data_IF_449513354081
#
_entry.id   IF_449513354081
#
_cell.length_a   1.000
_cell.length_b   1.000
_cell.length_c   1.000
_cell.angle_alpha   90.00
_cell.angle_beta   90.00
_cell.angle_gamma   90.00
#
_symmetry.space_group_name_H-M   'P 1'
#
loop_
_entity.id
_entity.type
_entity.pdbx_description
1 polymer ?
#
# COMPACT_ATOMS: atom_id res chain seq x y z
N UNK A 1 -8.75 87.12 -37.23
CA UNK A 1 -9.00 86.26 -36.09
C UNK A 1 -9.12 84.77 -36.93
N UNK A 2 -8.23 84.25 -37.34
CA UNK A 2 -8.45 82.80 -38.48
C UNK A 2 -8.44 81.79 -37.22
N UNK A 3 -9.98 81.12 -36.95
CA UNK A 3 -9.93 80.17 -35.93
C UNK A 3 -10.13 78.50 -37.17
N UNK A 4 -8.27 77.56 -36.65
CA UNK A 4 -8.00 76.58 -37.03
C UNK A 4 -8.99 75.50 -36.49
N UNK A 5 -9.78 74.86 -36.94
CA UNK A 5 -10.60 74.12 -35.98
C UNK A 5 -9.51 72.17 -36.45
N UNK A 6 -8.60 72.40 -35.20
CA UNK A 6 -8.03 70.59 -35.27
C UNK A 6 -9.58 69.55 -35.22
N UNK A 7 -9.90 68.62 -36.21
CA UNK A 7 -10.68 68.02 -36.20
C UNK A 7 -9.62 66.42 -35.81
N UNK A 8 -9.36 66.31 -34.46
CA UNK A 8 -8.86 65.28 -33.96
C UNK A 8 -9.75 63.80 -34.43
N UNK A 9 -9.40 62.92 -35.60
CA UNK A 9 -9.79 61.36 -35.30
C UNK A 9 -8.95 60.55 -34.20
N UNK A 10 -10.06 60.16 -33.28
CA UNK A 10 -9.95 59.53 -32.36
C UNK A 10 -9.96 57.96 -32.94
N UNK A 11 -9.57 57.11 -33.55
CA UNK A 11 -9.61 55.98 -34.12
C UNK A 11 -9.34 55.06 -32.54
N UNK A 12 -10.73 54.74 -31.42
CA UNK A 12 -9.86 53.90 -30.55
C UNK A 12 -10.55 52.61 -30.97
N UNK A 13 -9.48 51.86 -32.22
CA UNK A 13 -9.35 50.28 -31.94
C UNK A 13 -9.58 49.51 -31.02
N UNK A 14 -10.56 49.34 -30.18
CA UNK A 14 -10.66 48.29 -29.48
C UNK A 14 -10.35 47.04 -29.38
N UNK A 15 -9.07 47.14 -29.46
CA UNK A 15 -8.62 45.59 -29.67
C UNK A 15 -9.26 44.36 -28.51
N UNK A 16 -9.64 44.83 -27.55
CA UNK A 16 -10.41 43.78 -26.68
C UNK A 16 -11.08 42.75 -27.32
N UNK A 17 -11.46 42.81 -28.47
CA UNK A 17 -12.45 41.85 -28.81
C UNK A 17 -11.11 40.68 -29.89
N UNK A 18 -10.08 40.77 -29.98
CA UNK A 18 -9.27 40.21 -31.14
C UNK A 18 -8.95 38.84 -30.52
N UNK A 19 -8.54 38.43 -28.99
CA UNK A 19 -7.89 37.53 -28.56
C UNK A 19 -9.05 37.43 -27.59
N UNK A 20 -9.37 35.69 -27.85
CA UNK A 20 -10.72 35.49 -27.27
C UNK A 20 -9.88 34.42 -25.46
N UNK A 21 -10.55 35.14 -24.71
CA UNK A 21 -9.91 34.73 -23.45
C UNK A 21 -9.87 32.90 -23.14
N UNK A 22 -9.04 32.10 -22.75
CA UNK A 22 -8.78 31.00 -23.18
C UNK A 22 -10.68 30.57 -22.27
N UNK A 23 -10.82 29.59 -22.69
CA UNK A 23 -11.88 28.89 -21.49
C UNK A 23 -11.51 28.24 -20.80
N UNK A 24 -11.47 27.73 -19.61
CA UNK A 24 -10.91 26.75 -18.52
C UNK A 24 -12.11 25.90 -18.21
N UNK A 25 -11.45 24.09 -19.05
CA UNK A 25 -12.86 23.06 -19.15
C UNK A 25 -12.18 21.65 -18.09
N UNK A 26 -13.53 21.00 -17.55
CA UNK A 26 -12.64 20.13 -16.69
C UNK A 26 -12.81 19.13 -18.04
N UNK A 27 -12.39 17.72 -17.51
CA UNK A 27 -12.43 16.92 -18.63
C UNK A 27 -11.06 15.90 -18.80
N UNK A 28 -9.94 16.46 -17.93
CA UNK A 28 -8.49 15.84 -18.00
C UNK A 28 -8.56 14.64 -17.26
N UNK A 29 -8.57 13.60 -18.18
CA UNK A 29 -8.59 11.94 -17.22
C UNK A 29 -7.25 11.92 -16.35
N UNK A 30 -7.17 11.77 -15.07
CA UNK A 30 -5.34 11.70 -14.78
C UNK A 30 -5.21 10.97 -13.07
N UNK A 31 -4.64 9.90 -12.91
CA UNK A 31 -4.79 9.22 -11.44
C UNK A 31 -3.64 10.55 -10.69
N UNK A 32 -4.01 10.05 -9.66
CA UNK A 32 -2.98 11.20 -8.42
C UNK A 32 -1.74 10.39 -8.29
N UNK A 33 -1.69 9.29 -8.45
CA UNK A 33 0.09 8.02 -8.35
C UNK A 33 -0.06 7.61 -9.25
N UNK A 34 1.15 7.63 -10.09
CA UNK A 34 1.63 6.46 -10.50
C UNK A 34 3.05 5.53 -10.55
N UNK A 35 3.27 4.52 -11.17
CA UNK A 35 4.60 3.61 -11.10
C UNK A 35 5.74 3.82 -11.74
N UNK A 36 7.21 3.81 -11.42
CA UNK A 36 7.93 4.39 -12.33
C UNK A 36 8.65 3.32 -13.31
N UNK A 37 8.35 3.45 -14.61
CA UNK A 37 8.59 3.04 -15.92
C UNK A 37 7.01 2.94 -16.27
N UNK A 38 6.01 3.13 -15.76
CA UNK A 38 4.65 2.90 -16.20
C UNK A 38 4.08 3.71 -17.17
N UNK A 39 3.80 3.52 -18.66
CA UNK A 39 3.10 4.40 -19.16
C UNK A 39 2.20 4.87 -18.84
N UNK A 40 2.53 6.15 -19.08
CA UNK A 40 1.17 7.33 -18.19
C UNK A 40 0.21 7.98 -19.76
N UNK A 41 -0.82 7.23 -19.61
CA UNK A 41 -1.79 7.60 -20.95
C UNK A 41 -2.60 9.14 -20.20
N UNK A 42 -2.79 10.10 -20.88
CA UNK A 42 -3.83 10.92 -20.88
C UNK A 42 -4.66 11.10 -21.29
N UNK A 43 -6.52 10.94 -21.02
CA UNK A 43 -7.26 11.17 -22.17
C UNK A 43 -8.11 12.54 -21.62
N UNK A 44 -8.55 13.35 -22.57
CA UNK A 44 -9.53 14.46 -22.11
C UNK A 44 -11.13 14.11 -22.57
N UNK A 45 -11.98 14.62 -22.15
CA UNK A 45 -12.99 14.62 -22.27
C UNK A 45 -13.95 15.53 -22.76
N UNK A 46 -14.79 15.88 -23.38
CA UNK A 46 -15.79 17.00 -23.79
C UNK A 46 -16.93 17.10 -22.30
N UNK A 47 -18.16 17.97 -22.62
CA UNK A 47 -19.22 18.04 -21.39
C UNK A 47 -19.96 16.90 -21.80
N UNK A 48 -20.07 16.58 -23.43
CA UNK A 48 -20.80 15.05 -23.46
C UNK A 48 -20.27 13.71 -23.10
N UNK A 49 -19.12 13.80 -22.25
CA UNK A 49 -18.56 12.69 -22.28
C UNK A 49 -17.65 12.05 -23.74
N UNK A 50 -17.64 12.50 -25.10
CA UNK A 50 -17.18 12.28 -26.19
C UNK A 50 -15.29 12.57 -26.06
N UNK A 51 -14.59 11.28 -26.23
CA UNK A 51 -13.25 11.22 -25.93
C UNK A 51 -13.07 12.61 -27.25
N UNK A 52 -12.10 13.34 -26.69
CA UNK A 52 -11.46 14.48 -28.15
C UNK A 52 -9.69 14.54 -27.18
N UNK A 53 -9.33 13.16 -27.15
CA UNK A 53 -7.83 13.29 -27.10
C UNK A 53 -7.10 13.94 -28.06
N UNK A 54 -7.28 13.50 -29.19
CA UNK A 54 -6.69 13.39 -30.35
C UNK A 54 -6.47 15.16 -30.90
N UNK A 55 -7.58 16.18 -30.23
CA UNK A 55 -7.14 17.15 -30.56
C UNK A 55 -6.83 18.33 -29.61
N UNK A 56 -6.51 17.50 -28.51
CA UNK A 56 -5.74 18.64 -27.45
C UNK A 56 -3.90 18.22 -27.86
N UNK A 57 -3.47 19.03 -27.16
CA UNK A 57 -2.07 19.28 -26.94
C UNK A 57 -1.79 19.13 -25.21
N UNK A 58 -1.07 18.17 -24.49
CA UNK A 58 -1.02 18.20 -23.73
C UNK A 58 0.69 18.84 -23.16
N UNK A 59 0.63 19.25 -21.62
CA UNK A 59 1.82 19.68 -20.97
C UNK A 59 1.88 19.14 -19.79
N UNK A 60 3.32 18.43 -19.61
CA UNK A 60 3.56 18.34 -18.26
C UNK A 60 4.96 18.92 -18.18
N UNK A 61 4.71 19.51 -16.73
CA UNK A 61 5.17 20.65 -16.16
C UNK A 61 5.64 21.97 -16.99
N UNK A 62 4.29 22.48 -17.76
CA UNK A 62 4.48 23.54 -18.32
C UNK A 62 4.95 23.14 -19.92
N UNK A 63 5.49 21.97 -20.45
CA UNK A 63 6.13 21.24 -21.09
C UNK A 63 5.30 20.46 -22.50
N UNK A 64 5.22 21.02 -23.40
CA UNK A 64 4.30 19.91 -24.29
C UNK A 64 5.09 19.06 -24.72
N UNK A 65 3.53 17.52 -24.47
CA UNK A 65 4.59 16.38 -25.06
C UNK A 65 3.73 16.18 -26.35
N UNK A 66 4.45 15.05 -27.22
CA UNK A 66 4.30 14.98 -28.54
C UNK A 66 3.03 14.14 -28.83
N UNK A 67 2.70 13.46 -27.85
CA UNK A 67 1.88 12.24 -27.98
C UNK A 67 0.94 12.58 -26.36
N UNK A 68 -0.29 11.91 -25.91
CA UNK A 68 -0.66 12.06 -24.70
C UNK A 68 -0.49 11.17 -24.19
N UNK A 69 0.73 10.12 -24.06
CA UNK A 69 1.46 9.61 -23.35
C UNK A 69 3.13 9.85 -22.96
N UNK A 70 3.30 9.47 -21.21
CA UNK A 70 4.77 9.69 -20.94
C UNK A 70 5.08 8.42 -20.13
N UNK A 71 6.45 8.49 -20.15
CA UNK A 71 7.35 7.43 -18.99
C UNK A 71 8.09 8.49 -17.94
N UNK A 72 8.10 8.35 -16.84
CA UNK A 72 9.09 9.05 -16.09
C UNK A 72 10.07 7.37 -15.45
N UNK A 73 11.02 8.13 -14.91
CA UNK A 73 12.71 7.16 -14.78
C UNK A 73 12.43 7.16 -13.67
N UNK A 74 11.76 8.19 -12.93
CA UNK A 74 12.21 8.48 -11.65
C UNK A 74 11.11 8.76 -10.43
N UNK A 75 10.77 8.93 -9.32
CA UNK A 75 9.96 9.54 -8.53
C UNK A 75 10.28 10.92 -8.34
N UNK A 76 8.84 11.79 -8.52
CA UNK A 76 8.40 12.62 -8.49
C UNK A 76 7.35 13.35 -8.27
N UNK A 77 7.16 14.74 -8.20
CA UNK A 77 5.27 15.61 -8.01
C UNK A 77 5.84 16.00 -9.62
N UNK A 78 4.86 15.76 -10.54
CA UNK A 78 4.71 16.32 -11.85
C UNK A 78 2.88 17.04 -11.92
N UNK A 79 2.93 17.51 -12.79
CA UNK A 79 1.79 18.62 -13.50
C UNK A 79 1.04 18.10 -14.99
N UNK A 80 -0.38 18.04 -15.00
CA UNK A 80 -0.78 17.78 -16.00
C UNK A 80 -1.76 18.94 -16.57
N UNK A 81 -1.44 19.48 -18.02
CA UNK A 81 -2.81 19.93 -18.50
C UNK A 81 -3.02 19.86 -19.61
N UNK A 82 -4.34 20.34 -20.09
CA UNK A 82 -4.14 20.24 -21.92
C UNK A 82 -4.98 21.48 -21.95
N UNK A 83 -4.54 21.38 -23.75
CA UNK A 83 -5.16 22.49 -24.71
C UNK A 83 -5.65 22.02 -25.76
N UNK A 84 -6.79 22.72 -26.05
CA UNK A 84 -7.37 22.37 -27.49
C UNK A 84 -7.99 23.56 -28.16
N UNK A 85 -8.39 23.38 -29.50
CA UNK A 85 -9.28 24.48 -30.07
C UNK A 85 -10.45 23.62 -30.91
N UNK A 86 -11.20 24.08 -30.77
CA UNK A 86 -13.10 23.61 -31.43
C UNK A 86 -13.65 25.41 -31.60
N UNK A 87 -13.58 25.25 -32.78
CA UNK A 87 -14.93 26.61 -33.77
C UNK A 87 -14.17 27.97 -33.42
N UNK A 88 -12.69 27.57 -33.57
CA UNK A 88 -11.49 28.95 -33.37
C UNK A 88 -11.76 28.97 -31.67
N UNK A 89 -12.44 28.73 -31.14
CA UNK A 89 -12.13 29.16 -29.54
C UNK A 89 -10.82 27.96 -28.90
N UNK A 90 -10.14 29.19 -28.00
CA UNK A 90 -9.40 27.96 -27.17
C UNK A 90 -9.57 27.50 -25.78
N UNK A 91 -9.54 26.03 -25.31
CA UNK A 91 -9.94 25.42 -24.36
C UNK A 91 -8.66 24.94 -24.04
N UNK A 92 -8.98 25.42 -22.40
CA UNK A 92 -7.29 24.83 -21.57
C UNK A 92 -8.13 24.20 -20.25
N UNK A 93 -7.25 23.09 -19.79
CA UNK A 93 -7.58 22.51 -18.61
C UNK A 93 -7.04 22.98 -17.64
N UNK A 94 -7.51 22.97 -16.23
CA UNK A 94 -6.34 23.33 -15.16
C UNK A 94 -5.91 21.95 -14.95
N UNK A 95 -4.71 22.92 -14.42
CA UNK A 95 -2.98 22.35 -13.71
C UNK A 95 -3.58 20.84 -13.13
N UNK A 96 -3.72 19.33 -13.24
CA UNK A 96 -3.75 18.25 -12.04
C UNK A 96 -2.38 17.44 -12.11
N UNK A 97 -2.36 17.42 -10.64
CA UNK A 97 -0.79 17.02 -10.04
C UNK A 97 -1.20 15.36 -9.63
N UNK A 98 0.15 14.90 -10.02
CA UNK A 98 0.00 13.51 -10.04
C UNK A 98 1.50 13.24 -9.33
N UNK A 99 1.69 11.92 -8.97
CA UNK A 99 2.85 11.43 -8.24
C UNK A 99 3.85 10.51 -9.09
N UNK A 100 4.82 10.26 -8.55
CA UNK A 100 5.53 9.19 -9.44
C UNK A 100 6.12 8.54 -8.73
N UNK A 101 6.32 6.69 -7.65
CA UNK A 101 6.47 6.40 -7.05
C UNK A 101 7.37 5.26 -7.18
N UNK A 102 8.14 4.67 -6.31
CA UNK A 102 8.85 3.28 -6.56
C UNK A 102 8.96 2.60 -6.00
N UNK A 103 8.00 1.57 -5.80
CA UNK A 103 7.46 0.71 -4.55
C UNK A 103 8.59 -0.44 -5.06
N UNK A 104 9.53 -0.60 -3.54
CA UNK A 104 9.83 -1.72 -3.40
C UNK A 104 9.15 -2.75 -2.68
N UNK A 105 9.33 -4.37 -3.43
CA UNK A 105 9.04 -4.99 -2.49
C UNK A 105 8.91 -5.29 -1.15
N UNK A 106 8.27 -5.85 -0.30
CA UNK A 106 8.13 -5.92 1.21
C UNK A 106 7.69 -7.38 1.24
N UNK A 107 8.61 -8.73 1.99
CA UNK A 107 8.45 -9.42 2.60
C UNK A 107 7.09 -9.49 3.29
N UNK A 108 6.01 -10.35 3.27
CA UNK A 108 5.36 -11.14 4.31
C UNK A 108 5.70 -12.36 4.83
N UNK A 109 6.41 -12.20 6.68
CA UNK A 109 6.29 -13.66 7.12
C UNK A 109 5.13 -13.83 7.76
N UNK A 110 4.52 -15.30 7.35
CA UNK A 110 3.67 -15.99 8.96
C UNK A 110 4.58 -16.83 9.35
N UNK A 111 4.19 -16.80 10.78
CA UNK A 111 4.71 -17.64 12.20
C UNK A 111 3.06 -18.42 12.33
N UNK A 112 2.91 -19.53 12.17
CA UNK A 112 1.89 -20.58 12.79
C UNK A 112 2.54 -21.10 13.95
N UNK A 113 2.19 -20.76 15.28
CA UNK A 113 2.50 -21.19 16.42
C UNK A 113 1.32 -21.02 17.20
N UNK A 114 1.87 -21.59 18.71
CA UNK A 114 1.56 -21.29 19.94
C UNK A 114 1.97 -21.64 21.52
N UNK A 115 2.00 -20.63 22.27
CA UNK A 115 2.43 -20.95 23.83
C UNK A 115 2.97 -22.37 23.78
N UNK A 116 2.18 -23.70 23.62
CA UNK A 116 2.11 -24.99 23.74
C UNK A 116 3.50 -25.77 23.41
N UNK A 117 3.72 -25.17 22.21
CA UNK A 117 4.56 -25.60 20.70
C UNK A 117 5.29 -25.45 21.33
N UNK A 118 6.50 -26.30 21.45
CA UNK A 118 7.68 -26.62 22.20
C UNK A 118 8.90 -26.55 21.06
N UNK A 119 8.51 -26.75 20.46
CA UNK A 119 9.42 -26.64 18.64
C UNK A 119 9.50 -25.57 18.17
N UNK A 120 8.48 -24.12 18.33
CA UNK A 120 8.66 -22.89 17.81
C UNK A 120 9.06 -21.99 18.05
N UNK A 121 10.01 -22.07 19.51
CA UNK A 121 10.54 -20.48 19.69
C UNK A 121 11.67 -20.27 18.70
N UNK A 122 12.40 -21.56 17.81
CA UNK A 122 13.48 -21.23 16.55
C UNK A 122 13.15 -20.45 15.58
N UNK A 123 11.78 -20.89 15.26
CA UNK A 123 11.14 -19.58 14.19
C UNK A 123 11.19 -18.22 15.00
N UNK A 124 10.25 -17.95 15.38
CA UNK A 124 10.66 -16.37 16.71
C UNK A 124 11.88 -15.74 16.47
N UNK A 125 12.96 -16.48 16.71
CA UNK A 125 13.99 -16.29 16.85
C UNK A 125 15.19 -16.24 15.61
N UNK A 126 14.88 -16.75 14.38
CA UNK A 126 15.14 -16.71 13.18
C UNK A 126 14.24 -15.27 12.61
N UNK A 127 12.69 -15.25 12.59
CA UNK A 127 12.38 -13.86 12.65
C UNK A 127 13.27 -12.46 13.32
N UNK A 128 13.21 -12.75 14.17
CA UNK A 128 14.31 -11.58 15.21
C UNK A 128 15.44 -11.35 14.39
N UNK A 129 16.02 -12.21 14.09
CA UNK A 129 17.29 -12.25 13.19
C UNK A 129 17.13 -11.31 11.78
N UNK A 130 15.55 -11.99 11.11
CA UNK A 130 15.45 -11.61 9.40
C UNK A 130 15.37 -9.78 9.85
N UNK A 131 14.91 -9.27 10.97
CA UNK A 131 14.21 -8.37 10.87
C UNK A 131 15.31 -7.56 11.17
N UNK A 132 16.51 -7.99 12.08
CA UNK A 132 17.67 -6.86 12.23
C UNK A 132 17.92 -6.59 11.22
N UNK A 133 18.10 -7.47 9.95
CA UNK A 133 18.78 -7.12 8.81
C UNK A 133 17.90 -6.55 7.55
N UNK A 134 16.81 -6.91 7.97
CA UNK A 134 15.90 -6.07 6.95
C UNK A 134 14.79 -5.58 8.03
N UNK A 135 14.93 -4.44 8.47
CA UNK A 135 14.32 -3.63 9.56
C UNK A 135 12.77 -3.00 9.06
N UNK A 136 12.96 -2.60 8.17
CA UNK A 136 11.37 -1.74 6.64
C UNK A 136 11.28 -2.72 5.69
N UNK A 137 11.19 -4.31 5.88
CA UNK A 137 11.43 -4.63 4.29
C UNK A 137 10.32 -5.81 4.50
N UNK A 138 10.30 -6.62 5.85
CA UNK A 138 9.70 -7.74 6.55
C UNK A 138 8.13 -7.29 7.36
N UNK A 139 7.19 -7.83 6.92
CA UNK A 139 6.01 -8.08 7.40
C UNK A 139 5.59 -8.98 8.59
N UNK A 140 5.51 -8.64 9.79
CA UNK A 140 5.39 -10.07 10.40
C UNK A 140 4.15 -10.73 11.00
N UNK A 141 3.62 -11.46 10.75
CA UNK A 141 2.57 -11.99 11.54
C UNK A 141 2.43 -13.36 11.63
N UNK A 142 2.36 -13.51 13.30
CA UNK A 142 2.22 -14.82 14.16
C UNK A 142 1.03 -15.19 14.59
N UNK A 143 0.68 -16.06 14.12
CA UNK A 143 -0.38 -16.95 14.29
C UNK A 143 -0.70 -17.74 14.99
N UNK A 144 -1.25 -17.45 16.50
CA UNK A 144 -1.81 -18.31 17.49
C UNK A 144 -2.61 -19.42 17.14
N UNK A 145 -2.68 -20.13 17.52
CA UNK A 145 -3.08 -21.60 17.81
C UNK A 145 -3.48 -22.15 19.11
N UNK A 146 -5.21 -22.44 19.57
CA UNK A 146 -5.28 -23.10 20.59
C UNK A 146 -5.01 -22.50 21.72
N UNK A 147 -4.59 -21.38 22.29
CA UNK A 147 -4.13 -20.83 23.12
C UNK A 147 -5.12 -19.45 23.60
N UNK A 148 -4.26 -18.52 24.49
CA UNK A 148 -4.94 -17.48 24.97
C UNK A 148 -5.09 -15.94 23.99
N UNK A 149 -4.62 -16.30 22.92
CA UNK A 149 -3.76 -15.18 21.71
C UNK A 149 -4.38 -15.59 20.63
N UNK A 150 -4.61 -16.81 20.81
CA UNK A 150 -5.40 -17.31 19.18
C UNK A 150 -6.72 -16.52 18.99
N UNK A 151 -6.70 -15.83 17.29
CA UNK A 151 -8.34 -15.49 16.86
C UNK A 151 -9.28 -16.59 16.67
N UNK A 152 -10.52 -16.19 16.72
CA UNK A 152 -11.39 -16.94 16.54
C UNK A 152 -11.27 -17.53 15.27
N UNK A 153 -11.09 -16.48 14.30
CA UNK A 153 -11.04 -17.01 12.79
C UNK A 153 -9.78 -17.74 12.26
N UNK A 154 -8.56 -18.14 13.17
CA UNK A 154 -7.76 -18.37 13.22
C UNK A 154 -7.87 -19.93 12.30
N UNK A 155 -8.68 -20.66 12.89
CA UNK A 155 -8.84 -21.85 12.15
C UNK A 155 -9.12 -21.97 10.43
N UNK A 156 -9.85 -20.77 9.83
CA UNK A 156 -9.85 -20.48 8.71
C UNK A 156 -8.88 -20.48 7.79
N UNK A 157 -7.93 -19.13 8.71
CA UNK A 157 -6.80 -19.10 7.68
C UNK A 157 -6.18 -20.58 7.90
N UNK A 158 -5.76 -21.13 9.06
CA UNK A 158 -5.09 -22.40 9.07
C UNK A 158 -5.64 -23.41 7.79
N UNK A 159 -7.15 -23.44 7.76
CA UNK A 159 -7.69 -24.65 7.02
C UNK A 159 -7.27 -24.71 5.72
N UNK A 160 -7.29 -22.89 5.16
CA UNK A 160 -7.03 -21.94 3.92
C UNK A 160 -5.97 -22.30 3.67
N UNK A 161 -4.19 -22.30 4.35
CA UNK A 161 -3.30 -22.21 4.25
C UNK A 161 -2.98 -23.33 4.52
N UNK A 162 -3.18 -23.97 5.34
CA UNK A 162 -2.93 -25.76 5.48
C UNK A 162 -1.21 -25.67 5.86
N UNK A 163 -0.98 -25.04 6.92
CA UNK A 163 -0.11 -25.72 7.65
C UNK A 163 -0.23 -27.25 8.03
N UNK A 164 0.87 -28.11 8.06
CA UNK A 164 0.25 -29.82 8.38
C UNK A 164 0.82 -30.23 9.96
N UNK A 165 1.53 -28.77 10.81
CA UNK A 165 1.84 -28.90 12.40
C UNK A 165 2.35 -28.04 12.29
N UNK A 166 2.79 -28.16 13.67
CA UNK A 166 3.77 -26.60 14.08
C UNK A 166 5.17 -26.83 14.69
N UNK A 167 5.97 -26.25 14.45
CA UNK A 167 6.23 -24.60 13.90
C UNK A 167 6.13 -24.77 12.42
N UNK A 168 5.60 -23.79 11.62
CA UNK A 168 5.94 -23.42 10.47
C UNK A 168 5.78 -22.08 10.22
N UNK A 169 6.76 -21.61 8.92
CA UNK A 169 6.68 -20.23 8.82
C UNK A 169 6.61 -20.44 7.07
N UNK A 170 6.18 -19.19 6.59
CA UNK A 170 5.84 -18.76 5.40
C UNK A 170 6.24 -17.46 4.79
N UNK A 171 7.01 -17.70 3.57
CA UNK A 171 7.59 -16.48 3.22
C UNK A 171 6.72 -16.27 1.96
N UNK A 172 5.74 -15.37 2.25
CA UNK A 172 4.52 -14.84 1.09
C UNK A 172 3.07 -15.55 0.98
N UNK A 173 3.03 -15.86 2.11
CA UNK A 173 2.12 -16.97 2.55
C UNK A 173 2.24 -18.72 1.72
N UNK A 174 2.52 -18.48 0.86
CA UNK A 174 2.78 -20.37 0.15
C UNK A 174 3.98 -20.83 -0.30
N UNK A 175 5.26 -20.12 0.15
CA UNK A 175 6.82 -20.82 0.40
C UNK A 175 6.74 -21.11 1.64
N UNK A 176 7.04 -22.29 1.96
CA UNK A 176 7.48 -22.57 3.04
C UNK A 176 8.99 -22.57 3.62
N UNK A 177 8.91 -21.94 4.67
CA UNK A 177 10.46 -21.48 5.30
C UNK A 177 10.92 -22.38 6.70
N UNK A 178 11.46 -23.67 6.15
CA UNK A 178 11.91 -24.49 7.16
C UNK A 178 13.36 -24.44 7.88
N UNK A 179 13.29 -25.23 9.02
CA UNK A 179 14.72 -24.92 9.55
C UNK A 179 15.51 -25.88 8.27
N UNK A 180 16.99 -25.18 8.28
CA UNK A 180 17.67 -24.37 9.70
C UNK A 180 17.71 -22.34 9.23
N UNK A 181 16.40 -22.07 9.01
CA UNK A 181 15.49 -21.00 8.59
C UNK A 181 16.84 -20.22 8.05
N UNK A 182 17.32 -20.23 6.83
CA UNK A 182 18.29 -20.13 6.19
C UNK A 182 18.24 -18.48 5.68
N UNK A 183 18.36 -17.47 6.28
CA UNK A 183 18.45 -16.31 5.99
C UNK A 183 18.99 -15.46 4.66
N UNK A 184 19.64 -16.48 4.22
CA UNK A 184 20.23 -16.02 2.61
C UNK A 184 18.76 -15.46 1.85
N UNK A 185 18.19 -16.68 1.54
CA UNK A 185 16.76 -17.08 0.84
C UNK A 185 16.15 -15.52 1.14
N UNK A 186 16.19 -14.48 1.62
CA UNK A 186 15.53 -13.60 2.17
C UNK A 186 16.25 -12.55 0.95
N UNK A 187 17.26 -12.74 0.46
CA UNK A 187 18.01 -11.41 -0.46
C UNK A 187 17.19 -11.38 -1.40
N UNK A 188 16.69 -12.75 -1.87
CA UNK A 188 15.80 -12.28 -3.25
C UNK A 188 14.38 -12.23 -3.20
N UNK A 189 13.95 -11.47 -1.98
CA UNK A 189 12.60 -11.67 -1.70
C UNK A 189 12.28 -9.82 -1.17
N UNK A 190 13.02 -9.39 -0.98
CA UNK A 190 13.52 -7.92 -0.44
C UNK A 190 14.01 -7.35 -1.69
N UNK A 191 13.86 -5.16 -1.60
CA UNK A 191 14.64 -4.57 -1.94
C UNK A 191 14.10 -4.47 -3.52
N UNK A 192 13.77 -5.31 -3.94
CA UNK A 192 13.54 -5.31 -5.75
C UNK A 192 12.31 -4.76 -5.74
N UNK A 193 12.17 -3.38 -7.20
CA UNK A 193 10.84 -2.74 -7.24
C UNK A 193 9.60 -3.90 -7.77
N UNK A 194 8.92 -3.43 -7.06
CA UNK A 194 7.01 -4.30 -7.36
C UNK A 194 6.55 -3.49 -7.92
N UNK A 195 5.47 -3.94 -8.41
CA UNK A 195 4.07 -2.87 -9.46
C UNK A 195 3.33 -2.88 -8.70
N UNK A 196 3.66 -2.65 -7.63
CA UNK A 196 2.30 -2.89 -6.48
C UNK A 196 2.75 -1.78 -5.11
N UNK A 197 2.53 -0.51 -5.30
CA UNK A 197 2.82 0.43 -4.40
C UNK A 197 1.22 0.49 -2.72
N UNK A 198 1.77 -0.06 -1.56
CA UNK A 198 0.66 -0.03 -0.09
C UNK A 198 1.08 0.97 0.35
N UNK A 199 0.48 2.24 1.03
CA UNK A 199 0.61 3.27 2.10
C UNK A 199 -0.03 2.76 3.11
N UNK A 200 0.12 2.77 4.23
CA UNK A 200 -0.84 2.85 5.41
C UNK A 200 -1.10 3.86 6.37
N UNK A 201 -1.90 3.99 6.88
CA UNK A 201 -2.53 5.74 7.42
C UNK A 201 -3.30 4.69 8.59
N UNK A 202 -2.95 5.63 9.81
CA UNK A 202 -4.30 4.80 10.99
C UNK A 202 -3.93 6.08 12.22
N UNK A 203 -5.60 5.71 12.64
CA UNK A 203 -5.26 7.41 13.75
C UNK A 203 -6.62 6.43 14.63
N UNK A 204 -6.09 6.95 15.91
CA UNK A 204 -6.91 6.22 17.29
C UNK A 204 -7.83 7.93 17.55
N UNK A 205 -8.75 7.66 17.41
CA UNK A 205 -9.83 8.88 17.46
C UNK A 205 -11.28 8.25 18.38
N UNK A 206 -11.45 9.60 19.25
CA UNK A 206 -13.02 8.94 20.08
C UNK A 206 -13.16 7.61 20.20
N UNK A 207 -12.30 6.94 20.35
CA UNK A 207 -12.54 5.34 21.23
C UNK A 207 -12.80 4.07 19.72
N UNK A 208 -11.89 5.16 18.56
CA UNK A 208 -12.38 4.38 17.40
C UNK A 208 -10.69 4.35 16.70
N UNK A 209 -10.20 3.28 16.51
CA UNK A 209 -9.31 3.16 15.53
C UNK A 209 -9.45 3.25 13.89
N UNK A 210 -9.26 3.95 13.41
CA UNK A 210 -9.75 4.51 11.87
C UNK A 210 -8.71 3.84 11.24
N UNK A 211 -8.20 2.96 9.68
CA UNK A 211 -7.25 2.90 9.53
C UNK A 211 -7.80 3.15 7.82
N UNK A 212 -6.73 3.73 6.71
CA UNK A 212 -7.00 4.06 5.42
C UNK A 212 -5.57 3.35 4.86
N UNK A 213 -6.16 2.53 3.71
CA UNK A 213 -5.07 1.38 3.14
C UNK A 213 -5.29 2.41 1.76
N UNK A 214 -4.23 2.62 1.20
CA UNK A 214 -3.99 3.15 -0.22
C UNK A 214 -2.63 2.34 -0.79
N UNK A 215 -3.31 1.98 -1.92
CA UNK A 215 -2.97 1.04 -3.01
C UNK A 215 -2.60 1.57 -4.76
N UNK A 216 -1.75 1.38 -5.23
CA UNK A 216 -1.27 1.86 -7.07
C UNK A 216 -1.00 0.93 -7.49
N UNK A 217 -0.98 -0.10 -8.61
CA UNK A 217 -0.33 -1.02 -9.21
C UNK A 217 -0.28 -0.33 -10.49
N UNK A 218 0.84 -0.93 -11.15
CA UNK A 218 0.69 -0.60 -12.59
C UNK A 218 0.01 -1.87 -13.87
N UNK A 219 -0.42 -2.90 -13.36
CA UNK A 219 -0.79 -3.93 -13.84
C UNK A 219 -2.69 -3.84 -12.89
N UNK A 220 -3.63 -4.53 -13.33
CA UNK A 220 -4.84 -4.98 -12.67
C UNK A 220 -4.90 -5.90 -11.75
N UNK A 221 -5.75 -5.41 -10.82
CA UNK A 221 -5.61 -6.25 -9.66
C UNK A 221 -6.75 -7.23 -9.60
N UNK A 222 -7.13 -7.98 -10.68
CA UNK A 222 -8.15 -8.64 -11.21
C UNK A 222 -7.60 -9.92 -10.24
N UNK A 223 -9.00 -10.29 -10.05
CA UNK A 223 -9.06 -11.42 -9.00
C UNK A 223 -8.11 -11.92 -7.46
N UNK A 224 -7.42 -10.42 -7.51
CA UNK A 224 -6.74 -10.26 -6.30
C UNK A 224 -7.69 -9.49 -4.71
N UNK A 225 -6.93 -9.88 -3.34
CA UNK A 225 -7.52 -9.87 -2.58
C UNK A 225 -6.91 -8.78 -1.33
N UNK A 226 -7.09 -7.80 -0.87
CA UNK A 226 -6.93 -6.79 0.19
C UNK A 226 -7.07 -7.61 1.64
N UNK A 227 -5.77 -7.74 2.18
CA UNK A 227 -5.81 -8.46 3.41
C UNK A 227 -5.52 -7.02 4.71
N UNK A 228 -5.85 -6.78 5.51
CA UNK A 228 -5.64 -5.98 6.61
C UNK A 228 -5.80 -6.57 7.66
N UNK A 229 -4.84 -6.50 8.79
CA UNK A 229 -4.04 -7.32 10.29
C UNK A 229 -3.91 -6.16 11.34
N UNK A 230 -4.66 -6.08 12.39
CA UNK A 230 -3.78 -5.77 13.60
C UNK A 230 -2.80 -7.00 13.83
N UNK A 231 -1.47 -6.93 14.27
CA UNK A 231 -1.12 -7.16 15.77
C UNK A 231 -0.33 -6.44 16.61
N UNK A 232 0.56 -7.24 17.86
CA UNK A 232 0.96 -6.77 18.85
C UNK A 232 1.79 -7.24 19.40
N UNK A 233 2.86 -6.07 19.83
CA UNK A 233 3.71 -6.97 20.22
C UNK A 233 4.08 -6.79 21.80
N UNK A 234 4.79 -7.74 22.39
CA UNK A 234 5.47 -7.64 24.06
C UNK A 234 3.81 -8.06 24.66
N UNK A 235 3.49 -9.26 24.00
CA UNK A 235 2.55 -10.00 25.25
C UNK A 235 3.14 -11.26 25.33
N UNK A 236 2.53 -11.41 27.17
CA UNK A 236 3.76 -12.55 27.93
C UNK A 236 2.66 -13.76 28.11
N UNK A 237 3.29 -14.45 28.09
CA UNK A 237 3.17 -15.84 28.27
C UNK A 237 3.86 -17.36 28.49
N UNK A 238 3.85 -18.14 29.28
CA UNK A 238 4.46 -19.37 29.51
C UNK A 238 4.55 -19.82 27.67
N UNK A 239 5.92 -20.06 27.85
CA UNK A 239 6.24 -20.81 26.30
C UNK A 239 6.94 -22.21 26.34
N UNK A 240 6.19 -23.26 25.96
CA UNK A 240 6.87 -24.41 26.02
C UNK A 240 8.23 -24.76 25.38
N UNK A 241 9.13 -25.54 26.12
CA UNK A 241 10.42 -25.56 25.50
C UNK A 241 11.05 -26.77 24.98
N UNK A 242 10.97 -28.03 24.30
CA UNK A 242 11.02 -28.94 23.76
C UNK A 242 12.98 -29.03 23.79
N UNK A 243 13.20 -27.83 23.59
CA UNK A 243 14.64 -27.93 23.10
C UNK A 243 15.90 -27.42 24.11
N UNK A 244 14.80 -27.41 25.98
CA UNK A 244 15.60 -27.16 26.72
C UNK A 244 16.85 -28.07 27.18
N UNK A 245 16.72 -29.29 26.82
CA UNK A 245 17.87 -30.65 26.74
C UNK A 245 18.70 -30.43 25.93
N UNK A 246 18.74 -29.84 24.91
CA UNK A 246 19.66 -29.75 23.38
C UNK A 246 20.51 -28.42 23.82
N UNK A 247 21.83 -28.90 23.60
CA UNK A 247 22.83 -28.51 24.17
C UNK A 247 23.59 -27.43 23.19
N UNK A 248 22.93 -28.20 21.83
CA UNK A 248 23.11 -27.28 20.61
C UNK A 248 21.99 -25.76 20.18
N UNK A 249 20.83 -25.96 20.92
CA UNK A 249 20.44 -25.02 20.66
C UNK A 249 20.07 -23.74 21.51
N UNK A 250 19.99 -22.56 21.30
CA UNK A 250 19.66 -21.23 21.54
C UNK A 250 18.89 -21.29 22.92
N UNK A 251 17.70 -22.14 22.80
CA UNK A 251 17.03 -22.61 23.92
C UNK A 251 17.34 -23.61 24.92
N UNK A 252 18.65 -24.18 24.69
CA UNK A 252 19.12 -24.42 25.98
C UNK A 252 19.23 -24.20 27.30
N UNK A 253 18.66 -24.66 28.40
CA UNK A 253 18.48 -24.17 30.04
C UNK A 253 17.90 -23.18 29.88
N UNK A 254 17.01 -22.60 29.26
CA UNK A 254 16.05 -21.61 29.44
C UNK A 254 14.59 -22.10 30.33
N UNK A 255 14.44 -23.67 30.72
CA UNK A 255 13.63 -23.78 31.29
C UNK A 255 12.40 -24.64 30.86
N UNK A 256 11.91 -25.47 31.06
CA UNK A 256 10.26 -25.91 30.08
C UNK A 256 9.19 -25.70 30.99
N UNK A 257 7.76 -24.93 30.72
CA UNK A 257 8.10 -23.47 29.66
C UNK A 257 9.27 -22.49 30.43
N UNK A 258 9.73 -22.31 29.47
CA UNK A 258 10.17 -20.92 29.73
C UNK A 258 9.63 -19.72 30.11
N UNK A 259 9.44 -19.58 31.29
CA UNK A 259 8.37 -18.54 32.15
C UNK A 259 8.25 -17.17 31.51
N UNK A 260 7.37 -16.09 31.56
CA UNK A 260 7.59 -14.68 31.00
C UNK A 260 7.76 -14.75 29.90
N UNK A 261 7.73 -15.61 28.58
CA UNK A 261 8.35 -15.60 27.37
C UNK A 261 7.24 -13.83 26.28
N UNK A 262 8.11 -13.61 25.48
CA UNK A 262 7.62 -12.74 25.09
C UNK A 262 7.16 -12.78 23.84
N UNK A 263 5.44 -12.93 23.53
CA UNK A 263 5.44 -12.82 22.42
C UNK A 263 5.17 -11.42 21.65
N UNK A 264 5.36 -11.26 20.13
CA UNK A 264 5.56 -10.38 18.88
C UNK A 264 4.73 -10.65 17.54
N UNK A 265 4.54 -9.76 17.30
CA UNK A 265 3.82 -9.95 15.79
C UNK A 265 2.27 -10.58 16.21
N UNK A 266 2.03 -10.84 17.49
CA UNK A 266 0.85 -11.41 17.10
C UNK A 266 -0.34 -11.28 16.52
N UNK A 267 -1.11 -11.94 16.08
CA UNK A 267 -2.44 -11.47 14.92
C UNK A 267 -3.56 -11.21 16.13
N UNK A 268 -4.24 -10.16 16.63
CA UNK A 268 -5.43 -10.01 17.04
C UNK A 268 -6.56 -9.45 16.58
N UNK A 269 -6.56 -8.75 15.18
CA UNK A 269 -7.15 -8.74 14.58
C UNK A 269 -7.84 -8.73 13.39
N UNK A 270 -8.80 -8.84 12.08
CA UNK A 270 -8.32 -8.33 10.77
C UNK A 270 -9.72 -7.57 10.53
N UNK A 271 -9.44 -6.66 10.01
CA UNK A 271 -10.49 -5.27 9.12
C UNK A 271 -10.82 -6.03 7.78
N UNK A 272 -10.50 -7.10 7.23
CA UNK A 272 -11.18 -7.78 6.21
C UNK A 272 -11.77 -9.11 6.88
N UNK A 273 -12.15 -10.12 5.79
CA UNK A 273 -12.09 -11.48 5.93
C UNK A 273 -10.71 -11.88 6.09
N UNK A 274 -10.58 -12.89 7.16
CA UNK A 274 -9.68 -12.99 7.64
C UNK A 274 -8.05 -13.49 6.23
N UNK A 275 -9.01 -14.14 4.88
CA UNK A 275 -8.31 -14.46 4.04
C UNK A 275 -8.09 -13.39 2.36
N UNK A 276 -8.88 -12.26 3.08
CA UNK A 276 -8.75 -10.87 2.32
C UNK A 276 -10.07 -10.61 1.64
N UNK A 277 -10.48 -9.39 1.75
CA UNK A 277 -11.71 -9.28 0.28
C UNK A 277 -11.20 -8.81 -0.68
N UNK A 278 -12.25 -9.46 -1.48
CA UNK A 278 -11.91 -9.28 -3.39
C UNK A 278 -12.20 -7.62 -3.38
N UNK A 279 -11.23 -7.39 -4.47
CA UNK A 279 -11.51 -6.01 -4.96
C UNK A 279 -12.77 -5.62 -6.47
N UNK A 280 -13.59 -4.56 -6.22
CA UNK A 280 -14.12 -4.76 -7.16
C UNK A 280 -13.31 -4.29 -8.27
N UNK A 281 -14.50 -4.52 -9.39
CA UNK A 281 -14.08 -4.63 -11.05
C UNK A 281 -13.41 -3.52 -11.40
N UNK A 282 -14.17 -1.93 -10.66
CA UNK A 282 -13.65 -0.84 -10.90
C UNK A 282 -12.67 0.15 -9.94
N UNK A 283 -12.01 -1.35 -9.41
CA UNK A 283 -11.03 -0.58 -8.46
C UNK A 283 -9.78 -0.80 -9.11
N UNK A 284 -9.82 -1.86 -9.75
CA UNK A 284 -8.31 -2.80 -10.07
C UNK A 284 -7.05 -2.10 -10.57
N UNK A 285 -7.00 -0.74 -11.07
CA UNK A 285 -6.28 -0.04 -11.39
C UNK A 285 -5.74 1.63 -11.00
N UNK A 286 -6.72 1.90 -10.08
CA UNK A 286 -6.74 3.33 -9.50
C UNK A 286 -5.95 2.92 -8.31
N UNK A 287 -5.01 4.50 -8.10
CA UNK A 287 -5.26 4.99 -6.34
C UNK A 287 -6.09 5.04 -5.63
N UNK A 288 -6.38 3.57 -4.95
CA UNK A 288 -8.25 3.36 -4.09
C UNK A 288 -7.38 3.39 -2.92
N UNK A 289 -8.74 4.00 -1.96
CA UNK A 289 -8.33 4.41 -0.51
C UNK A 289 -9.38 3.15 -0.26
N UNK A 290 -9.21 2.14 1.10
CA UNK A 290 -10.24 1.87 1.57
C UNK A 290 -10.04 2.07 3.06
N UNK A 291 -10.84 2.23 3.26
CA UNK A 291 -11.27 3.21 5.07
C UNK A 291 -11.69 2.08 5.59
N UNK A 292 -11.20 1.30 6.88
CA UNK A 292 -12.06 0.79 8.16
C UNK A 292 -11.48 1.64 9.35
N UNK A 293 -12.59 0.70 10.34
CA UNK A 293 -13.11 1.53 11.49
C UNK A 293 -12.83 0.80 12.56
N UNK A 294 -12.56 0.02 13.86
CA UNK A 294 -12.41 -0.56 14.70
C UNK A 294 -13.18 0.17 15.92
N UNK A 295 -14.49 -0.05 16.77
CA UNK A 295 -14.37 0.16 17.95
C UNK A 295 -13.60 -0.41 19.12
N UNK A 296 -12.42 0.28 19.66
CA UNK A 296 -11.77 0.08 20.83
C UNK A 296 -12.01 -0.20 22.20
N UNK A 297 -13.38 0.37 22.17
CA UNK A 297 -13.68 0.72 23.56
C UNK A 297 -13.71 -0.30 25.01
N UNK A 298 -13.68 -1.75 24.26
CA UNK A 298 -13.99 -3.34 24.70
C UNK A 298 -12.59 -4.13 23.93
N UNK A 299 -11.98 -3.77 23.63
CA UNK A 299 -10.70 -4.87 22.59
C UNK A 299 -9.94 -4.92 23.90
N UNK A 300 -8.75 -5.67 24.21
CA UNK A 300 -7.85 -6.42 25.00
C UNK A 300 -6.69 -6.41 23.91
N UNK A 301 -6.56 -4.70 23.65
CA UNK A 301 -4.68 -4.87 22.55
C UNK A 301 -4.52 -3.51 23.19
N UNK A 302 -3.01 -3.64 23.06
CA UNK A 302 -2.33 -2.01 23.53
C UNK A 302 -2.01 -1.58 21.98
N UNK A 303 -2.70 -0.82 21.64
CA UNK A 303 -2.52 0.09 20.69
C UNK A 303 -1.00 0.58 20.49
N UNK A 304 -0.25 0.98 21.49
CA UNK A 304 0.96 1.47 21.44
C UNK A 304 2.16 0.61 21.16
N UNK A 305 1.70 -0.80 21.29
CA UNK A 305 2.44 -2.00 20.75
C UNK A 305 2.02 -3.03 19.78
N UNK A 306 0.50 -2.20 19.09
CA UNK A 306 0.59 -2.88 17.62
C UNK A 306 0.82 -1.67 16.28
N UNK A 307 0.43 -2.57 15.00
CA UNK A 307 0.85 -2.57 14.02
C UNK A 307 0.24 -2.55 12.97
N UNK A 308 -0.47 -1.97 11.82
CA UNK A 308 -1.48 -2.30 11.05
C UNK A 308 -0.52 -2.59 9.98
N UNK A 309 -0.69 -4.20 9.59
CA UNK A 309 -0.09 -4.81 8.33
C UNK A 309 -1.29 -5.10 6.84
N UNK A 310 -0.93 -4.29 5.93
CA UNK A 310 -1.67 -4.20 4.92
C UNK A 310 -0.81 -5.18 3.62
N UNK A 311 -1.62 -6.43 3.49
CA UNK A 311 -0.65 -7.15 2.12
C UNK A 311 -1.95 -7.48 0.71
N UNK A 312 -1.96 -7.27 -0.10
CA UNK A 312 -2.22 -7.91 -1.57
C UNK A 312 -2.18 -9.43 -1.76
N UNK A 313 -2.64 -10.08 -2.03
CA UNK A 313 -2.79 -11.50 -2.57
C UNK A 313 -3.29 -11.79 -3.43
N UNK A 314 -2.67 -12.83 -4.85
CA UNK A 314 -3.30 -13.21 -6.58
C UNK A 314 -4.51 -13.89 -5.58
N UNK A 315 -4.73 -14.89 -7.06
CA UNK A 315 -6.12 -16.09 -7.13
C UNK A 315 -5.21 -16.97 -5.99
N UNK A 316 -4.14 -17.51 -5.79
CA UNK A 316 -3.64 -18.49 -5.81
C UNK A 316 -2.98 -18.45 -3.65
N UNK A 317 -3.66 -17.33 -3.37
CA UNK A 317 -3.11 -16.30 -1.99
C UNK A 317 -1.78 -16.18 -2.05
N UNK A 318 -0.12 -15.93 -3.06
CA UNK A 318 0.77 -15.53 -2.56
C UNK A 318 0.81 -14.56 -2.29
N UNK A 319 1.16 -13.73 -1.58
CA UNK A 319 1.66 -12.23 -1.14
C UNK A 319 2.38 -11.33 -2.34
N UNK A 320 1.77 -11.03 -3.07
CA UNK A 320 2.31 -9.71 -4.26
C UNK A 320 2.82 -8.76 -3.84
N UNK A 321 2.81 -7.95 -2.58
CA UNK A 321 3.26 -6.77 -1.79
C UNK A 321 3.15 -6.73 -0.56
N UNK A 322 3.81 -6.53 0.60
CA UNK A 322 2.89 -5.98 1.92
C UNK A 322 3.80 -4.83 2.51
N UNK A 323 2.66 -4.14 3.23
CA UNK A 323 3.23 -2.89 3.56
C UNK A 323 2.84 -2.97 5.55
N UNK A 324 3.74 -1.87 6.21
CA UNK A 324 3.29 -1.89 7.78
C UNK A 324 3.73 -0.28 8.51
N UNK A 325 3.04 -0.48 9.32
CA UNK A 325 2.89 1.16 9.79
C UNK A 325 2.59 0.85 11.86
N UNK A 326 3.11 1.35 13.02
CA UNK A 326 2.57 1.33 13.64
C UNK A 326 1.15 2.09 14.07
N UNK A 327 0.46 1.72 14.68
CA UNK A 327 -0.80 2.13 15.20
C UNK A 327 -0.69 3.63 15.30
N UNK A 328 -1.29 4.77 14.76
CA UNK A 328 -1.07 6.22 14.65
C UNK A 328 0.05 6.59 13.73
N UNK A 329 0.60 5.80 13.22
CA UNK A 329 1.87 6.23 11.74
C UNK A 329 1.20 6.49 10.62
N UNK A 330 1.89 7.08 9.83
CA UNK A 330 1.57 6.83 8.68
C UNK A 330 2.86 6.51 7.73
N UNK A 331 2.75 5.21 6.82
CA UNK A 331 3.69 5.03 6.06
C UNK A 331 2.93 4.98 4.65
N UNK A 332 4.01 5.75 3.79
CA UNK A 332 3.61 6.15 2.42
C UNK A 332 4.65 5.08 1.68
N UNK A 333 4.12 4.58 0.35
CA UNK A 333 4.30 3.92 -1.03
C UNK A 333 5.22 3.28 -0.99
N UNK A 334 6.51 3.37 0.03
CA UNK A 334 7.74 2.92 0.14
C UNK A 334 8.16 1.94 0.57
#
# INVERSE_FOLDING_TARGET
>A
SLFIAFLGCSDNEDFSNLISQPEIVSGLSVRSSYIVGQNIEFNIYDENQNDITDLATFFIDGMSILENEITHNSVGSHNVSAEYTLDGQLYVTEQIGYSVVNPINKLLMEDFTGTWCGYCPPVKYAIEQALEIYPNNISVVATHQNDEFALAEEQELTTALGPFGLPEARLNRTTEWMQPYNLEVLDNLVNFQNNLAISVNSRVHNGSLDVNIRFVSSEPLIDHKLVVYVTENGLIADQSNYLNFDETSYFYAMGNPIIDYVHNDVLRHSFTNILGDNFDDTESFEDTTKSFSLDISNLNIQLENSSIIAFIVDSENTTINSQFAMVGEFQDFN
#
